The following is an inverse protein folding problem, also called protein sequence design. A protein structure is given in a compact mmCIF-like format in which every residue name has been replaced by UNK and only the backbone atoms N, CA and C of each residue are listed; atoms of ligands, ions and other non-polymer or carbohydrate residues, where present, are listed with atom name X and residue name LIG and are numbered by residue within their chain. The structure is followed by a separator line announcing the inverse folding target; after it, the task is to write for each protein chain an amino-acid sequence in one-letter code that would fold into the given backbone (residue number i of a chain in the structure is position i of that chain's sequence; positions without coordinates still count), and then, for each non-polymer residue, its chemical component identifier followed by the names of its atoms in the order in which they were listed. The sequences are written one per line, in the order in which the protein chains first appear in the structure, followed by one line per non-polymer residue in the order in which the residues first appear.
data_IF_103726333596
#
_entry.id   IF_103726333596
#
_cell.length_a   1.000
_cell.length_b   1.000
_cell.length_c   1.000
_cell.angle_alpha   90.00
_cell.angle_beta   90.00
_cell.angle_gamma   90.00
#
_symmetry.space_group_name_H-M   'P 1'
#
loop_
_entity.id
_entity.type
_entity.pdbx_description
1 polymer ?
#
# COMPACT_ATOMS: atom_id res chain seq x y z
N UNK A 1 16.66 19.45 18.01
CA UNK A 1 17.22 17.53 17.38
C UNK A 1 16.64 17.61 16.07
N UNK A 2 16.98 17.10 15.35
CA UNK A 2 16.29 16.67 13.77
C UNK A 2 15.67 14.94 14.30
N UNK A 3 14.61 14.99 14.08
CA UNK A 3 13.56 13.95 14.74
C UNK A 3 13.97 12.15 14.23
N UNK A 4 14.71 12.53 12.66
CA UNK A 4 15.17 11.19 12.20
C UNK A 4 16.53 11.68 11.87
N UNK A 5 17.59 10.79 11.81
CA UNK A 5 18.60 11.04 11.17
C UNK A 5 18.93 10.49 9.59
N UNK A 6 19.64 11.48 8.79
CA UNK A 6 19.70 11.46 7.73
C UNK A 6 20.04 10.03 7.19
N UNK A 7 21.57 9.49 7.21
CA UNK A 7 22.35 8.58 7.47
C UNK A 7 21.20 7.58 7.34
N UNK A 8 20.83 7.37 8.62
CA UNK A 8 20.07 6.13 9.46
C UNK A 8 18.70 5.98 8.40
N UNK A 9 17.75 7.07 7.28
CA UNK A 9 16.89 7.11 6.38
C UNK A 9 17.96 5.88 4.93
N UNK A 10 18.94 6.65 4.67
CA UNK A 10 19.82 6.26 3.39
C UNK A 10 20.12 4.72 3.85
N UNK A 11 20.38 4.33 4.65
CA UNK A 11 21.29 3.08 5.35
C UNK A 11 19.75 2.19 5.47
N UNK A 12 18.57 2.43 5.82
CA UNK A 12 17.44 1.93 5.72
C UNK A 12 16.61 1.34 4.75
N UNK A 13 17.07 2.63 3.76
CA UNK A 13 16.31 2.11 2.77
C UNK A 13 17.30 1.50 1.46
N UNK A 14 18.81 1.43 1.67
CA UNK A 14 19.78 0.19 1.06
C UNK A 14 19.71 -1.43 1.57
N UNK A 15 19.20 -1.22 3.22
CA UNK A 15 19.20 -2.46 3.57
C UNK A 15 17.67 -3.38 3.49
N UNK A 16 16.57 -2.23 3.12
CA UNK A 16 15.21 -2.52 1.98
C UNK A 16 15.49 -3.16 1.02
N UNK A 17 15.99 -2.30 0.75
CA UNK A 17 16.03 -2.69 -1.47
C UNK A 17 16.81 -4.36 -1.33
N UNK A 18 17.53 -4.41 -0.28
CA UNK A 18 18.51 -6.12 -0.75
C UNK A 18 17.22 -6.81 0.22
N UNK A 19 16.50 -6.52 0.97
CA UNK A 19 15.70 -7.86 1.12
C UNK A 19 14.54 -8.05 1.00
N UNK A 20 14.01 -6.53 -0.19
CA UNK A 20 13.30 -6.64 -0.98
C UNK A 20 13.40 -8.04 -2.33
N UNK A 21 15.12 -7.46 -2.55
CA UNK A 21 15.24 -8.38 -3.63
C UNK A 21 15.52 -9.40 -3.23
N UNK A 22 15.84 -10.19 -2.31
CA UNK A 22 16.28 -11.61 -1.96
C UNK A 22 14.74 -11.92 -1.68
N UNK A 23 13.62 -11.48 -1.23
CA UNK A 23 12.12 -11.62 -1.36
C UNK A 23 11.58 -12.43 -2.62
N UNK A 24 12.06 -10.92 -3.25
CA UNK A 24 11.35 -11.54 -4.43
C UNK A 24 11.94 -12.18 -5.36
N UNK A 25 13.17 -12.89 -5.30
CA UNK A 25 13.95 -13.36 -6.21
C UNK A 25 13.98 -15.14 -5.35
N UNK A 26 13.18 -15.29 -4.34
CA UNK A 26 12.61 -16.09 -4.02
C UNK A 26 10.98 -16.73 -4.42
N UNK A 27 10.49 -15.79 -4.49
CA UNK A 27 9.64 -16.12 -5.83
C UNK A 27 9.29 -16.03 -7.21
N UNK A 28 9.68 -15.75 -7.72
CA UNK A 28 10.58 -16.05 -8.83
C UNK A 28 10.55 -14.87 -9.25
N UNK A 29 10.91 -13.42 -8.80
CA UNK A 29 10.21 -12.21 -9.54
C UNK A 29 11.43 -11.32 -9.43
N UNK A 30 11.31 -10.24 -10.49
CA UNK A 30 12.34 -9.44 -10.23
C UNK A 30 12.26 -8.01 -8.88
N UNK A 31 13.06 -7.01 -8.57
CA UNK A 31 12.84 -5.91 -7.50
C UNK A 31 12.18 -4.99 -8.45
N UNK A 32 12.27 -4.97 -9.84
CA UNK A 32 11.56 -4.30 -10.16
C UNK A 32 9.90 -4.34 -10.13
N UNK A 33 9.78 -5.81 -10.20
CA UNK A 33 8.22 -6.24 -9.51
C UNK A 33 7.28 -5.72 -8.54
N UNK A 34 8.41 -4.80 -7.55
CA UNK A 34 7.75 -4.49 -5.99
C UNK A 34 8.11 -3.20 -5.86
N UNK A 35 6.77 -2.45 -5.67
CA UNK A 35 7.33 -0.81 -5.03
C UNK A 35 7.35 -0.45 -4.10
N UNK A 36 8.73 -0.10 -3.64
CA UNK A 36 8.51 0.17 -2.22
C UNK A 36 8.26 1.87 -1.59
N UNK A 37 7.38 1.78 -1.04
CA UNK A 37 5.99 2.74 -1.11
C UNK A 37 6.99 3.47 0.74
N UNK A 38 7.35 4.25 0.57
CA UNK A 38 7.26 5.29 2.08
C UNK A 38 6.31 5.61 2.61
N UNK A 39 5.83 5.34 3.86
CA UNK A 39 4.69 5.59 4.06
C UNK A 39 5.05 7.05 5.39
N UNK A 40 4.96 8.10 4.53
CA UNK A 40 5.31 9.50 5.26
C UNK A 40 4.40 9.77 6.37
N UNK A 41 3.60 9.58 6.65
CA UNK A 41 2.68 10.27 8.07
C UNK A 41 3.42 10.45 9.09
N UNK A 42 3.76 11.69 9.73
CA UNK A 42 4.50 12.37 10.56
C UNK A 42 5.92 13.17 10.18
N UNK A 43 6.34 12.40 9.04
CA UNK A 43 7.60 12.80 8.86
C UNK A 43 7.96 14.12 8.11
N UNK A 44 8.44 14.74 8.06
CA UNK A 44 8.71 15.79 7.86
C UNK A 44 9.27 16.06 6.35
N UNK A 45 9.11 17.25 5.70
CA UNK A 45 9.21 17.66 3.98
C UNK A 45 10.94 17.13 3.56
N UNK A 46 11.30 17.77 4.81
CA UNK A 46 13.11 17.79 4.16
C UNK A 46 13.42 16.13 4.56
N UNK A 47 13.13 15.47 5.08
CA UNK A 47 13.29 14.29 5.54
C UNK A 47 12.45 13.32 4.23
N UNK A 48 11.42 13.65 3.49
CA UNK A 48 11.00 13.28 2.44
C UNK A 48 11.66 13.61 1.12
N UNK A 49 11.86 14.38 1.34
CA UNK A 49 12.84 15.07 -0.11
C UNK A 49 14.53 14.30 -0.41
N UNK A 50 14.88 14.02 1.04
CA UNK A 50 16.12 12.94 1.27
C UNK A 50 15.64 12.03 1.00
N UNK A 51 14.62 11.29 1.17
CA UNK A 51 14.23 9.44 0.89
C UNK A 51 14.12 9.68 -0.49
N UNK A 52 13.51 10.65 -1.65
CA UNK A 52 13.23 10.61 -3.03
C UNK A 52 14.39 10.78 -3.84
N UNK A 53 15.42 11.71 -3.07
CA UNK A 53 16.82 11.81 -3.19
C UNK A 53 17.84 10.71 -3.53
N UNK A 54 17.53 9.24 -2.22
CA UNK A 54 17.77 8.31 -2.22
C UNK A 54 16.91 7.09 -3.12
N UNK A 55 15.98 7.77 -4.01
CA UNK A 55 15.39 6.75 -5.09
C UNK A 55 14.02 5.82 -4.47
N UNK A 56 13.47 6.69 -3.35
CA UNK A 56 12.19 6.52 -3.33
C UNK A 56 11.06 6.86 -4.41
N UNK A 57 10.73 6.30 -4.88
CA UNK A 57 10.04 7.01 -6.15
C UNK A 57 8.33 6.85 -5.67
N UNK A 58 7.86 6.43 -4.39
CA UNK A 58 6.33 6.32 -4.18
C UNK A 58 6.34 6.56 -2.83
N UNK A 59 5.63 7.39 -2.07
CA UNK A 59 5.29 8.18 -1.10
C UNK A 59 3.65 7.53 -0.98
N UNK A 60 3.40 7.69 0.35
CA UNK A 60 1.76 7.33 0.94
C UNK A 60 1.69 7.97 2.25
N UNK A 61 0.54 8.67 2.06
CA UNK A 61 -0.02 9.90 3.00
C UNK A 61 -1.30 9.36 3.84
N UNK A 62 -1.19 9.14 4.98
CA UNK A 62 -2.56 8.65 5.43
C UNK A 62 -3.37 9.35 5.77
N UNK A 63 -3.59 11.15 6.23
CA UNK A 63 -4.44 11.89 6.09
C UNK A 63 -4.16 13.02 5.74
N UNK A 64 -5.19 13.57 4.98
CA UNK A 64 -5.74 14.24 3.82
C UNK A 64 -5.19 15.51 4.24
N UNK A 65 -5.04 16.07 5.74
CA UNK A 65 -4.59 17.46 6.26
C UNK A 65 -3.07 17.25 6.18
N UNK A 66 -2.42 16.32 6.55
CA UNK A 66 -0.85 15.91 6.81
C UNK A 66 -0.45 16.24 5.12
N UNK A 67 -1.15 15.43 4.10
CA UNK A 67 -1.08 15.54 2.63
C UNK A 67 -0.97 17.31 2.29
N UNK A 68 -1.83 17.68 2.37
CA UNK A 68 -2.31 19.62 1.96
C UNK A 68 -1.05 20.43 2.55
N UNK A 69 -0.59 19.98 3.88
CA UNK A 69 0.22 21.11 5.03
C UNK A 69 1.87 20.75 3.64
N UNK A 70 1.77 19.31 3.55
CA UNK A 70 3.37 19.02 3.08
C UNK A 70 3.38 18.73 1.09
N UNK A 71 2.54 19.20 0.30
CA UNK A 71 2.39 19.14 -0.91
C UNK A 71 3.08 19.86 -1.48
N UNK A 72 2.89 21.24 -1.19
CA UNK A 72 4.00 22.07 -2.01
C UNK A 72 5.60 21.75 -1.94
N UNK A 73 6.26 21.38 -0.52
CA UNK A 73 6.97 21.03 0.12
C UNK A 73 7.86 19.97 -0.31
N UNK A 74 6.86 18.87 -1.18
CA UNK A 74 7.54 17.81 -1.78
C UNK A 74 7.85 17.73 -3.53
N UNK A 75 9.13 17.26 -3.14
CA UNK A 75 9.87 16.98 -4.82
C UNK A 75 8.81 16.29 -5.68
N UNK A 76 8.07 16.37 -5.80
CA UNK A 76 7.03 16.04 -7.24
C UNK A 76 6.89 15.54 -8.30
N UNK A 77 8.40 16.03 -8.53
CA UNK A 77 9.14 15.78 -10.27
C UNK A 77 9.48 14.16 -10.54
N UNK A 78 9.82 13.89 -9.13
CA UNK A 78 10.56 12.11 -8.99
C UNK A 78 10.11 11.38 -8.26
N UNK A 79 8.88 11.66 -8.19
CA UNK A 79 7.82 10.83 -6.56
C UNK A 79 6.50 10.87 -7.14
N UNK A 80 5.90 9.52 -7.07
CA UNK A 80 4.08 9.31 -7.29
C UNK A 80 3.77 9.58 -5.55
N UNK A 81 2.72 10.25 -5.36
CA UNK A 81 2.05 10.48 -4.36
C UNK A 81 0.58 9.56 -3.90
N UNK A 82 0.68 8.41 -3.54
CA UNK A 82 -0.39 7.82 -3.01
C UNK A 82 -1.18 7.77 -1.60
N UNK A 83 -2.34 7.80 -1.44
CA UNK A 83 -3.27 8.11 -0.55
C UNK A 83 -3.42 6.55 0.34
N UNK A 84 -3.24 6.44 1.46
CA UNK A 84 -3.18 4.87 1.98
C UNK A 84 -3.98 5.10 3.09
N UNK A 85 -4.34 5.82 3.68
CA UNK A 85 -5.33 6.25 5.30
C UNK A 85 -6.81 6.02 4.49
N UNK A 86 -7.52 5.66 5.53
CA UNK A 86 -8.77 5.73 5.28
C UNK A 86 -9.26 7.38 4.76
N UNK A 87 -10.24 7.23 3.78
CA UNK A 87 -10.69 8.11 3.17
C UNK A 87 -12.51 8.31 3.37
N UNK A 88 -12.54 9.60 3.98
CA UNK A 88 -14.01 10.11 3.82
C UNK A 88 -14.09 10.64 2.13
N UNK A 89 -15.64 10.16 2.46
CA UNK A 89 -16.16 11.09 1.12
C UNK A 89 -16.02 12.86 0.71
N UNK A 90 -16.34 13.30 1.99
CA UNK A 90 -16.21 15.27 2.05
C UNK A 90 -14.85 15.45 1.45
N UNK A 91 -13.83 14.60 2.39
CA UNK A 91 -12.44 14.32 1.78
C UNK A 91 -12.02 14.63 -0.02
N UNK A 92 -12.56 13.45 0.00
CA UNK A 92 -12.18 13.38 -1.74
C UNK A 92 -11.56 14.61 -2.57
N UNK A 93 -12.41 15.78 -2.86
CA UNK A 93 -12.06 16.94 -3.17
C UNK A 93 -10.60 17.47 -2.74
N UNK A 94 -10.81 17.14 -1.87
CA UNK A 94 -8.95 18.07 -1.68
C UNK A 94 -8.07 17.25 -2.27
N UNK A 95 -8.20 16.01 -2.49
CA UNK A 95 -6.57 15.44 -2.84
C UNK A 95 -6.58 14.87 -4.51
N UNK A 96 -7.91 14.67 -4.86
CA UNK A 96 -8.26 13.99 -6.28
C UNK A 96 -6.93 14.54 -7.37
N UNK A 97 -7.00 15.49 -7.31
CA UNK A 97 -5.80 16.36 -8.39
C UNK A 97 -4.19 16.28 -7.88
N UNK A 98 -3.98 15.70 -7.16
CA UNK A 98 -3.01 15.63 -6.05
C UNK A 98 -1.99 14.10 -5.92
N UNK A 99 -3.01 12.99 -6.21
CA UNK A 99 -2.72 11.79 -5.68
C UNK A 99 -2.88 11.03 -7.16
N UNK A 100 -1.84 9.91 -7.39
CA UNK A 100 -2.23 8.91 -8.12
C UNK A 100 -2.72 8.07 -8.22
N UNK A 101 -2.65 6.99 -6.59
CA UNK A 101 -3.37 5.80 -6.66
C UNK A 101 -4.08 6.20 -5.30
N UNK A 102 -5.39 5.73 -4.93
CA UNK A 102 -5.84 5.75 -3.75
C UNK A 102 -6.47 4.39 -3.40
N UNK A 103 -5.58 3.84 -2.00
CA UNK A 103 -5.76 2.13 -2.06
C UNK A 103 -6.93 1.98 -0.54
N UNK A 104 -7.18 2.95 -0.53
CA UNK A 104 -8.81 2.69 0.55
C UNK A 104 -9.71 2.86 0.21
N UNK A 105 -10.14 2.15 -1.05
CA UNK A 105 -12.00 2.05 -1.29
C UNK A 105 -12.40 1.00 -0.55
N UNK A 106 -13.63 0.84 0.42
CA UNK A 106 -14.15 -0.15 0.81
C UNK A 106 -15.11 0.19 0.40
N UNK A 107 -16.05 1.43 -0.52
CA UNK A 107 -17.34 0.75 -0.94
C UNK A 107 -18.09 1.65 -2.32
N UNK A 108 -18.88 0.89 -2.82
CA UNK A 108 -19.19 2.18 -3.80
C UNK A 108 -19.44 3.13 -3.71
N UNK A 109 -19.94 3.84 -2.53
CA UNK A 109 -20.43 5.35 -1.92
C UNK A 109 -19.16 6.22 -2.24
N UNK A 110 -17.85 5.72 -1.87
CA UNK A 110 -16.75 5.95 -1.73
C UNK A 110 -16.34 6.40 -2.90
N UNK A 111 -16.14 5.33 -4.19
CA UNK A 111 -15.99 5.29 -5.68
C UNK A 111 -16.52 6.44 -6.29
N UNK A 112 -18.30 6.10 -6.32
CA UNK A 112 -19.06 7.75 -6.75
C UNK A 112 -18.05 8.96 -6.40
N UNK A 113 -17.55 8.78 -5.41
CA UNK A 113 -17.50 10.67 -5.15
C UNK A 113 -16.37 10.69 -5.98
N UNK A 114 -15.27 9.76 -5.59
CA UNK A 114 -14.00 9.68 -6.62
C UNK A 114 -14.40 9.95 -7.71
N UNK A 115 -15.19 9.00 -8.39
CA UNK A 115 -15.73 9.19 -10.21
C UNK A 115 -16.07 10.57 -10.05
N UNK A 116 -17.10 11.16 -9.58
CA UNK A 116 -17.14 12.34 -9.89
C UNK A 116 -16.30 13.76 -9.44
N UNK A 117 -15.47 13.48 -8.66
CA UNK A 117 -14.37 14.50 -8.56
C UNK A 117 -13.29 14.23 -9.35
N UNK A 118 -13.06 13.10 -10.05
CA UNK A 118 -12.14 12.67 -11.34
C UNK A 118 -12.32 13.40 -12.57
N UNK A 119 -14.30 13.04 -12.51
CA UNK A 119 -14.56 13.93 -14.03
C UNK A 119 -14.36 15.46 -13.83
N UNK A 120 -14.83 16.30 -12.89
CA UNK A 120 -14.43 17.56 -12.74
C UNK A 120 -13.16 18.01 -12.95
N UNK A 121 -11.97 17.08 -12.42
CA UNK A 121 -10.59 17.56 -13.37
C UNK A 121 -10.22 16.53 -14.71
N UNK A 122 -11.10 16.43 -15.12
CA UNK A 122 -10.65 15.60 -16.40
C UNK A 122 -9.87 14.56 -16.51
N UNK A 123 -9.69 13.94 -15.50
CA UNK A 123 -9.10 12.39 -15.24
C UNK A 123 -9.49 11.26 -14.93
N UNK A 124 -9.11 10.13 -15.06
CA UNK A 124 -9.47 9.29 -14.50
C UNK A 124 -8.96 8.29 -12.98
N UNK A 125 -9.13 8.14 -12.40
CA UNK A 125 -8.31 8.25 -11.16
C UNK A 125 -7.81 6.80 -10.98
N UNK A 126 -6.71 6.42 -10.50
CA UNK A 126 -7.03 5.13 -10.14
C UNK A 126 -6.93 4.66 -8.23
N UNK A 127 -7.39 3.34 -8.37
CA UNK A 127 -8.01 2.78 -7.11
C UNK A 127 -7.45 1.61 -7.14
N UNK A 128 -7.25 1.06 -5.66
CA UNK A 128 -7.38 -0.24 -4.88
C UNK A 128 -8.66 -0.28 -4.10
N UNK A 129 -9.17 -1.38 -4.43
CA UNK A 129 -10.18 -1.73 -3.57
C UNK A 129 -9.68 -2.11 -2.01
N UNK A 130 -9.77 -2.12 -1.07
CA UNK A 130 -9.51 -2.22 0.40
C UNK A 130 -10.23 -3.72 0.99
N UNK A 131 -9.42 -4.52 0.99
CA UNK A 131 -10.36 -6.09 1.61
C UNK A 131 -9.87 -6.31 2.82
N UNK A 132 -11.10 -6.30 3.99
CA UNK A 132 -10.87 -7.11 4.81
C UNK A 132 -10.58 -8.66 5.37
N UNK A 133 -9.27 -8.87 4.65
CA UNK A 133 -9.09 -10.02 4.90
C UNK A 133 -9.04 -11.13 6.32
N UNK A 134 -9.06 -10.09 7.37
CA UNK A 134 -8.87 -10.53 8.85
C UNK A 134 -10.03 -10.76 9.44
N UNK A 135 -11.04 -10.15 8.52
CA UNK A 135 -12.49 -10.68 9.33
C UNK A 135 -12.99 -9.59 10.54
N UNK A 136 -12.05 -8.50 10.82
CA UNK A 136 -12.11 -7.45 11.93
C UNK A 136 -12.71 -6.63 11.89
N UNK A 137 -13.38 -6.34 12.66
CA UNK A 137 -14.43 -5.52 13.11
C UNK A 137 -14.48 -4.22 13.07
N UNK A 138 -13.27 -3.74 13.68
CA UNK A 138 -12.45 -2.54 13.90
C UNK A 138 -11.30 -1.96 12.31
N UNK A 139 -11.59 -2.79 11.71
CA UNK A 139 -10.81 -2.36 10.47
C UNK A 139 -11.77 -2.12 9.40
N UNK A 140 -11.09 -1.08 8.40
CA UNK A 140 -11.56 -0.66 7.48
C UNK A 140 -11.44 -1.76 6.39
N UNK A 141 -12.14 -1.98 5.02
CA UNK A 141 -12.03 -3.04 4.02
C UNK A 141 -13.48 -3.37 3.39
N UNK A 142 -13.90 -4.00 2.69
CA UNK A 142 -15.34 -5.00 1.98
C UNK A 142 -14.44 -6.16 2.94
N UNK A 143 -15.68 -6.92 3.32
CA UNK A 143 -14.96 -8.19 3.12
C UNK A 143 -15.06 -9.16 1.83
N UNK A 144 -14.10 -10.08 1.78
CA UNK A 144 -13.54 -11.39 0.98
C UNK A 144 -14.65 -11.36 -0.10
N UNK A 145 -15.79 -12.59 0.51
CA UNK A 145 -16.96 -12.26 0.31
C UNK A 145 -17.69 -11.43 -0.96
N UNK A 146 -17.92 -10.13 -0.31
CA UNK A 146 -18.29 -9.20 -1.15
C UNK A 146 -17.85 -8.05 -1.86
N UNK A 147 -16.15 -8.54 -1.88
CA UNK A 147 -15.17 -8.09 -2.86
C UNK A 147 -15.21 -7.57 -4.12
N UNK A 148 -15.85 -9.14 -4.79
CA UNK A 148 -16.07 -9.27 -6.22
C UNK A 148 -17.24 -8.41 -7.30
N UNK A 149 -18.25 -8.23 -5.79
CA UNK A 149 -19.80 -7.53 -5.97
C UNK A 149 -19.84 -5.78 -6.16
N UNK A 150 -18.66 -5.64 -5.27
CA UNK A 150 -18.31 -3.93 -4.88
C UNK A 150 -17.30 -3.79 -6.44
N UNK A 151 -16.32 -4.28 -7.01
CA UNK A 151 -15.77 -3.98 -8.29
C UNK A 151 -16.57 -4.60 -9.21
N UNK A 152 -17.52 -5.29 -9.27
CA UNK A 152 -18.44 -5.06 -10.33
C UNK A 152 -19.54 -3.27 -10.18
N UNK A 153 -19.68 -3.51 -9.10
CA UNK A 153 -20.45 -1.68 -9.50
C UNK A 153 -19.58 -0.88 -9.63
N UNK A 154 -17.93 -1.02 -9.12
CA UNK A 154 -17.08 0.18 -9.58
C UNK A 154 -16.63 0.51 -11.18
N UNK A 155 -17.05 -0.76 -11.42
CA UNK A 155 -16.11 -1.06 -12.92
C UNK A 155 -17.06 -0.20 -14.20
N UNK A 156 -18.53 -0.22 -13.31
CA UNK A 156 -19.44 1.14 -14.25
C UNK A 156 -19.07 2.18 -13.98
N UNK A 157 -18.14 2.89 -13.95
CA UNK A 157 -17.64 4.20 -13.33
C UNK A 157 -16.70 5.00 -14.33
N UNK A 158 -17.06 5.74 -14.99
CA UNK A 158 -15.99 6.56 -16.28
C UNK A 158 -14.83 6.83 -15.76
N UNK A 159 -14.77 7.48 -14.41
CA UNK A 159 -13.56 8.24 -14.41
C UNK A 159 -12.79 7.56 -12.99
N UNK A 160 -12.92 5.92 -12.67
CA UNK A 160 -12.59 5.52 -11.97
C UNK A 160 -11.79 4.17 -12.85
N UNK A 161 -10.71 4.11 -12.33
CA UNK A 161 -9.64 2.64 -12.87
C UNK A 161 -9.22 1.67 -11.91
N UNK A 162 -9.73 0.57 -11.75
CA UNK A 162 -9.37 -0.52 -10.35
C UNK A 162 -8.13 -0.79 -11.10
N UNK A 163 -7.31 -0.84 -10.40
CA UNK A 163 -5.66 -1.24 -10.53
C UNK A 163 -5.41 -2.99 -9.74
N UNK A 164 -6.05 -2.95 -8.55
CA UNK A 164 -5.91 -3.91 -7.69
C UNK A 164 -6.46 -4.35 -6.67
N UNK A 165 -6.08 -4.79 -5.53
CA UNK A 165 -6.33 -4.79 -4.38
C UNK A 165 -5.63 -4.55 -3.17
N UNK A 166 -5.57 -3.77 -2.03
CA UNK A 166 -4.97 -3.52 -0.88
C UNK A 166 -5.48 -4.37 0.44
N UNK A 167 -4.59 -4.16 1.06
CA UNK A 167 -4.83 -5.29 2.35
C UNK A 167 -4.47 -4.44 3.84
N UNK A 168 -4.64 -4.61 5.13
CA UNK A 168 -3.78 -5.10 6.43
C UNK A 168 -4.16 -5.77 7.25
N UNK A 169 -3.51 -7.31 7.05
CA UNK A 169 -3.27 -7.51 7.60
C UNK A 169 -3.82 -8.13 9.25
N UNK A 170 -4.23 -8.61 10.04
CA UNK A 170 -4.13 -8.61 11.35
C UNK A 170 -2.75 -8.55 11.99
N UNK A 171 -2.94 -7.69 13.59
CA UNK A 171 -1.43 -7.54 14.48
C UNK A 171 -1.15 -9.01 14.46
N UNK A 172 -0.01 -9.74 14.24
CA UNK A 172 0.17 -11.02 15.03
C UNK A 172 0.74 -10.49 16.26
N UNK A 173 0.43 -10.87 17.47
CA UNK A 173 0.78 -11.04 18.66
C UNK A 173 2.06 -11.99 18.31
N UNK A 174 3.33 -11.48 18.85
CA UNK A 174 4.67 -11.99 18.83
C UNK A 174 4.89 -13.86 19.22
N UNK A 175 5.57 -14.07 17.90
CA UNK A 175 5.73 -15.51 17.73
C UNK A 175 6.22 -16.17 19.43
N UNK A 176 5.85 -16.59 19.93
CA UNK A 176 6.34 -18.15 20.49
C UNK A 176 5.73 -19.14 20.49
N UNK A 177 7.04 -19.57 19.49
CA UNK A 177 7.30 -20.87 19.44
C UNK A 177 8.69 -21.47 18.71
N UNK A 178 10.11 -21.15 19.14
CA UNK A 178 10.73 -21.59 18.81
C UNK A 178 10.96 -22.66 18.99
N UNK A 179 10.89 -24.06 17.72
CA UNK A 179 11.25 -24.91 18.19
C UNK A 179 12.76 -25.11 17.60
N UNK A 180 13.84 -25.23 18.77
CA UNK A 180 14.90 -25.01 18.25
C UNK A 180 15.62 -26.57 18.00
N UNK A 181 14.92 -27.30 17.75
CA UNK A 181 15.28 -28.92 17.13
C UNK A 181 16.03 -29.21 15.68
N UNK A 182 15.79 -28.02 14.65
CA UNK A 182 16.70 -28.30 13.81
C UNK A 182 17.52 -27.01 13.51
N UNK A 183 18.71 -26.35 13.36
CA UNK A 183 19.46 -24.99 13.41
C UNK A 183 19.36 -24.22 12.05
N UNK A 184 18.11 -24.33 11.40
CA UNK A 184 17.61 -23.08 10.52
C UNK A 184 16.45 -21.93 10.96
N UNK A 185 16.69 -21.40 11.90
CA UNK A 185 16.00 -20.22 11.94
C UNK A 185 15.00 -19.82 10.97
N UNK A 186 13.74 -20.63 10.32
CA UNK A 186 12.99 -20.04 9.40
C UNK A 186 11.89 -19.31 10.51
N UNK A 187 12.15 -17.79 9.70
CA UNK A 187 10.73 -16.95 10.30
C UNK A 187 9.51 -17.91 10.22
N UNK A 188 8.65 -17.86 10.84
CA UNK A 188 6.93 -18.69 10.49
C UNK A 188 6.56 -17.11 10.29
N UNK A 189 6.30 -16.85 8.99
CA UNK A 189 5.31 -15.40 9.69
C UNK A 189 4.11 -16.06 9.59
N UNK A 190 3.11 -15.74 10.58
CA UNK A 190 1.53 -15.62 10.69
C UNK A 190 1.03 -15.47 9.90
N UNK A 191 0.98 -14.05 9.07
CA UNK A 191 0.50 -13.17 8.21
C UNK A 191 0.67 -13.64 6.83
N UNK A 192 1.11 -15.47 6.51
CA UNK A 192 1.37 -15.62 5.66
C UNK A 192 -0.03 -16.09 4.77
N UNK A 193 -1.10 -16.75 5.83
CA UNK A 193 -2.11 -17.02 5.00
C UNK A 193 -3.34 -15.91 4.47
N UNK A 194 -2.75 -14.65 5.02
CA UNK A 194 -3.97 -14.11 4.76
C UNK A 194 -3.05 -13.29 3.79
N UNK A 195 -1.88 -13.59 3.40
CA UNK A 195 -1.10 -13.00 2.18
C UNK A 195 -1.92 -13.64 0.72
N UNK A 196 -1.57 -15.58 1.24
CA UNK A 196 -2.15 -16.37 0.34
C UNK A 196 -3.59 -16.43 -0.22
N UNK A 197 -4.59 -15.97 1.01
CA UNK A 197 -5.44 -15.15 0.93
C UNK A 197 -5.94 -14.27 -0.15
N UNK A 198 -5.70 -13.54 -0.20
CA UNK A 198 -5.51 -12.19 -0.94
C UNK A 198 -4.86 -12.55 -2.16
N UNK A 199 -3.96 -13.10 -2.19
CA UNK A 199 -3.05 -13.21 -3.37
C UNK A 199 -4.30 -14.31 -4.56
N UNK A 200 -5.03 -15.46 -3.83
CA UNK A 200 -5.84 -16.09 -4.24
C UNK A 200 -7.23 -15.31 -4.84
N UNK A 201 -7.70 -14.35 -3.94
CA UNK A 201 -8.73 -13.47 -4.64
C UNK A 201 -7.86 -12.66 -5.66
N UNK A 202 -7.08 -11.92 -5.59
CA UNK A 202 -6.58 -11.10 -6.85
C UNK A 202 -6.47 -11.92 -8.11
N UNK A 203 -5.80 -13.57 -7.89
CA UNK A 203 -5.92 -13.89 -9.15
C UNK A 203 -7.45 -14.02 -10.05
N UNK A 204 -8.46 -14.91 -8.78
CA UNK A 204 -9.81 -15.17 -8.90
C UNK A 204 -10.43 -13.89 -9.53
N UNK A 205 -10.14 -12.65 -9.65
CA UNK A 205 -10.95 -11.34 -9.84
C UNK A 205 -10.00 -10.91 -11.50
N UNK A 206 -8.98 -10.89 -11.28
CA UNK A 206 -8.28 -11.12 -12.55
C UNK A 206 -8.82 -11.94 -13.77
N UNK A 207 -8.92 -12.86 -13.04
CA UNK A 207 -9.54 -13.84 -14.82
C UNK A 207 -11.01 -13.77 -14.58
N UNK A 208 -11.69 -13.16 -14.39
CA UNK A 208 -12.85 -12.74 -14.72
C UNK A 208 -12.83 -11.30 -16.01
N UNK A 209 -12.26 -10.73 -16.02
CA UNK A 209 -11.61 -9.75 -17.16
C UNK A 209 -12.89 -8.69 -17.46
N UNK A 210 -12.66 -8.26 -16.05
CA UNK A 210 -14.09 -7.06 -16.35
C UNK A 210 -13.53 -5.78 -17.18
N UNK A 211 -14.10 -5.27 -17.83
CA UNK A 211 -13.92 -3.91 -17.90
C UNK A 211 -13.85 -2.88 -17.32
N UNK A 212 -12.57 -1.98 -17.28
CA UNK A 212 -12.33 -0.76 -16.26
C UNK A 212 -11.55 -1.27 -15.03
N UNK A 213 -10.84 -2.80 -15.29
CA UNK A 213 -10.26 -3.46 -14.07
C UNK A 213 -8.87 -3.96 -14.24
N UNK A 214 -7.74 -3.42 -13.83
CA UNK A 214 -6.24 -3.63 -14.43
C UNK A 214 -5.64 -4.65 -13.13
N UNK A 215 -5.87 -5.68 -12.94
CA UNK A 215 -5.32 -6.49 -11.69
C UNK A 215 -4.00 -6.45 -11.87
N UNK A 216 -3.13 -5.27 -11.41
CA UNK A 216 -1.73 -5.24 -11.58
C UNK A 216 -1.26 -5.31 -10.03
N UNK A 217 -2.00 -4.44 -9.22
CA UNK A 217 -1.37 -4.01 -8.42
C UNK A 217 -1.94 -4.98 -6.90
N UNK A 218 -0.91 -5.03 -5.69
CA UNK A 218 -1.26 -6.33 -4.87
C UNK A 218 -0.36 -5.37 -3.76
N UNK A 219 -1.13 -4.24 -2.82
CA UNK A 219 -0.73 -3.35 -1.96
C UNK A 219 -0.88 -4.20 -0.33
N UNK A 220 0.10 -5.09 -0.10
CA UNK A 220 0.11 -5.37 1.29
C UNK A 220 1.74 -5.93 1.93
N UNK A 221 1.63 -5.57 2.89
CA UNK A 221 2.83 -5.82 3.60
C UNK A 221 3.66 -4.20 4.44
N UNK A 222 3.77 -4.63 5.62
CA UNK A 222 4.50 -3.23 5.95
C UNK A 222 5.63 -3.83 7.02
N UNK A 223 5.89 -2.76 7.52
CA UNK A 223 7.49 -2.99 8.32
C UNK A 223 7.78 -3.99 9.18
N UNK A 224 7.01 -4.71 9.67
CA UNK A 224 6.99 -6.19 10.39
C UNK A 224 6.83 -7.31 9.23
N UNK A 225 6.35 -7.48 8.40
CA UNK A 225 5.71 -8.55 7.68
C UNK A 225 6.05 -8.36 5.76
N UNK A 226 6.25 -7.14 5.49
CA UNK A 226 6.53 -6.78 4.13
C UNK A 226 7.53 -7.92 3.26
N UNK A 227 8.74 -8.49 3.97
CA UNK A 227 9.33 -9.73 2.95
C UNK A 227 8.58 -11.11 2.83
N UNK A 228 7.71 -11.30 3.90
CA UNK A 228 6.41 -12.37 3.39
C UNK A 228 5.46 -11.71 2.58
N UNK A 229 5.38 -10.72 2.68
CA UNK A 229 4.19 -10.18 1.70
C UNK A 229 4.87 -10.27 -0.01
N UNK A 230 5.84 -9.88 -0.06
CA UNK A 230 6.65 -10.02 -1.05
C UNK A 230 6.63 -11.50 -1.62
N UNK A 231 7.28 -12.44 -0.81
CA UNK A 231 7.48 -13.60 -1.25
C UNK A 231 5.79 -14.57 -1.63
N UNK A 232 4.80 -13.79 -1.34
CA UNK A 232 3.84 -14.07 -1.79
C UNK A 232 2.67 -13.27 -2.56
N UNK A 233 3.55 -12.77 -3.49
CA UNK A 233 3.32 -11.80 -4.45
C UNK A 233 2.85 -10.57 -4.13
N UNK A 234 2.97 -9.78 -3.01
CA UNK A 234 2.81 -8.23 -3.05
C UNK A 234 3.40 -7.61 -3.83
N UNK A 235 2.87 -6.48 -4.71
CA UNK A 235 3.48 -5.77 -5.50
C UNK A 235 3.54 -4.30 -4.99
N UNK A 236 3.42 -3.44 -4.43
CA UNK A 236 3.48 -2.49 -3.47
C UNK A 236 3.62 -3.11 -1.81
N UNK A 237 4.64 -2.47 -1.23
CA UNK A 237 5.02 -2.52 0.12
C UNK A 237 4.83 -1.01 0.89
N UNK A 238 4.21 -1.45 1.84
CA UNK A 238 3.64 0.35 2.47
C UNK A 238 4.61 0.35 3.90
N UNK A 239 6.30 1.21 4.15
CA UNK A 239 6.98 1.06 4.91
C UNK A 239 7.18 2.37 5.50
N UNK A 240 7.14 2.58 6.67
CA UNK A 240 6.94 4.09 7.67
C UNK A 240 8.38 3.19 8.75
N UNK A 241 8.03 2.71 9.63
CA UNK A 241 9.09 2.57 9.88
C UNK A 241 10.25 1.96 9.88
N UNK A 242 10.44 1.03 8.90
CA UNK A 242 11.75 0.32 8.33
C UNK A 242 12.43 1.17 7.64
N UNK A 243 11.53 2.13 7.45
CA UNK A 243 12.53 3.15 6.66
C UNK A 243 13.09 4.69 7.67
N UNK A 244 11.71 4.93 8.25
CA UNK A 244 12.14 6.78 8.91
C UNK A 244 12.70 6.49 10.15
N UNK A 245 12.22 5.05 11.08
CA UNK A 245 13.03 4.63 12.61
C UNK A 245 11.33 4.96 13.09
N UNK A 246 11.31 4.05 14.70
CA UNK A 246 10.71 4.41 15.49
C UNK A 246 10.17 5.62 15.55
N UNK A 247 9.02 6.15 15.90
CA UNK A 247 8.26 7.51 16.64
C UNK A 247 8.47 7.49 18.14
N UNK A 248 9.33 8.35 17.61
CA UNK A 248 9.05 8.74 19.14
C UNK A 248 8.37 9.68 19.89
#
# INVERSE_FOLDING_TARGET
MEKYSLECVAKNIEEIRERVRTAAEKSGRSIDDVKILAATKTVNPETINFAISQGIKYIGENRVQELLDKYDKIDKDNVEIHFIGRLQTNKVKYIIDKVSLIHSVDSYKLALEIDKQAKKHSKVMDILVEVNIGEEDSKGGVSAEETTELIKQISTLENVCIKGLMTIPPKCCETSNINEECGSSKKVYKNKEFFDKILKLFIDISDKKLDNIYMYELSAGMSDDYECAVECGSTIIRLGRAIFGERL
#
